data_IF_925274716485
#
_entry.id   IF_925274716485
#
_cell.length_a   1.000
_cell.length_b   1.000
_cell.length_c   1.000
_cell.angle_alpha   90.00
_cell.angle_beta   90.00
_cell.angle_gamma   90.00
#
_symmetry.space_group_name_H-M   'P 1'
#
loop_
_entity.id
_entity.type
_entity.pdbx_description
1 polymer ?
#
# COMPACT_ATOMS: atom_id res chain seq x y z
N UNK A 1 -32.69 -14.51 37.68
CA UNK A 1 -31.45 -14.05 36.90
C UNK A 1 -31.24 -13.55 35.98
N UNK A 2 -30.86 -12.14 36.33
CA UNK A 2 -31.14 -10.97 35.51
C UNK A 2 -29.42 -10.99 34.61
N UNK A 3 -29.50 -10.91 33.44
CA UNK A 3 -28.39 -10.81 32.66
C UNK A 3 -28.42 -9.45 32.04
N UNK A 4 -27.09 -9.01 33.31
CA UNK A 4 -27.10 -7.81 32.70
C UNK A 4 -26.09 -7.66 31.35
N UNK A 5 -26.83 -6.91 30.75
CA UNK A 5 -27.11 -6.75 29.15
C UNK A 5 -25.62 -5.24 29.62
N UNK A 6 -24.44 -5.72 29.47
CA UNK A 6 -23.44 -4.91 29.95
C UNK A 6 -23.62 -4.23 28.21
N UNK A 7 -23.45 -2.82 28.05
CA UNK A 7 -23.11 -2.39 26.85
C UNK A 7 -21.77 -2.62 26.56
N UNK A 8 -20.93 -3.29 25.35
CA UNK A 8 -20.21 -3.31 25.28
C UNK A 8 -19.45 -2.15 24.42
N UNK A 9 -19.02 -1.08 25.30
CA UNK A 9 -18.26 -0.09 25.02
C UNK A 9 -17.12 -0.20 24.26
N UNK A 10 -17.76 -0.33 22.81
CA UNK A 10 -16.43 -0.39 21.97
C UNK A 10 -16.03 0.30 21.49
N UNK A 11 -14.99 1.15 22.33
CA UNK A 11 -14.10 2.47 22.42
C UNK A 11 -13.53 1.87 20.92
N UNK A 12 -13.72 2.67 19.66
CA UNK A 12 -13.64 2.77 18.60
C UNK A 12 -12.49 3.26 18.83
N UNK A 13 -11.03 2.91 19.38
CA UNK A 13 -9.65 3.39 19.53
C UNK A 13 -9.50 4.05 18.70
N UNK A 14 -9.41 5.09 18.21
CA UNK A 14 -8.70 5.60 16.64
C UNK A 14 -7.23 5.26 16.94
N UNK A 15 -6.48 4.97 15.88
CA UNK A 15 -5.67 4.45 15.93
C UNK A 15 -4.44 5.23 15.93
N UNK A 16 -3.47 5.88 17.31
CA UNK A 16 -3.22 6.65 17.22
C UNK A 16 -2.05 7.27 16.17
N UNK A 17 -2.03 8.37 15.31
CA UNK A 17 -1.36 9.12 14.77
C UNK A 17 -0.83 7.83 13.61
N UNK A 18 -1.84 8.78 12.25
CA UNK A 18 -1.33 9.02 10.87
C UNK A 18 -1.29 7.35 10.00
N UNK A 19 -0.83 6.05 10.49
CA UNK A 19 -0.47 4.88 10.20
C UNK A 19 -1.62 4.56 8.88
N UNK A 20 -2.85 4.13 9.14
CA UNK A 20 -3.79 4.33 8.04
C UNK A 20 -4.09 5.26 7.24
N UNK A 21 -3.40 6.61 7.27
CA UNK A 21 -3.73 7.96 6.59
C UNK A 21 -2.11 7.29 5.50
N UNK A 22 -1.17 7.24 6.24
CA UNK A 22 -0.29 5.96 5.29
C UNK A 22 -0.18 5.14 4.53
N UNK A 23 -1.10 4.33 5.10
CA UNK A 23 -0.99 2.69 4.33
C UNK A 23 -2.38 3.26 3.36
N UNK A 24 -3.10 3.89 3.29
CA UNK A 24 -4.18 4.28 2.49
C UNK A 24 -3.69 5.70 1.06
N UNK A 25 -2.57 6.36 1.99
CA UNK A 25 -1.43 6.83 1.06
C UNK A 25 -1.11 6.41 -0.15
N UNK A 26 -0.20 5.08 0.30
CA UNK A 26 0.24 3.84 -0.36
C UNK A 26 -0.36 3.12 -1.56
N UNK A 27 -1.85 2.98 -0.86
CA UNK A 27 -2.91 2.01 -1.79
C UNK A 27 -3.40 3.68 -2.92
N UNK A 28 -3.41 4.38 -2.33
CA UNK A 28 -3.81 5.30 -3.03
C UNK A 28 -2.83 5.67 -4.33
N UNK A 29 -1.71 5.55 -4.12
CA UNK A 29 -0.25 5.37 -5.27
C UNK A 29 -0.37 4.60 -6.12
N UNK A 30 -0.83 3.48 -5.28
CA UNK A 30 -0.88 1.82 -6.01
C UNK A 30 -1.90 1.95 -7.52
N UNK A 31 -2.53 2.39 -7.00
CA UNK A 31 -4.31 2.50 -7.58
C UNK A 31 -4.19 3.86 -8.80
N UNK A 32 -3.05 4.52 -8.67
CA UNK A 32 -3.17 6.00 -9.00
C UNK A 32 -2.49 5.49 -10.74
N UNK A 33 -2.94 5.72 -12.09
CA UNK A 33 -2.17 5.80 -13.13
C UNK A 33 -0.71 6.46 -13.21
N UNK A 34 0.31 5.59 -13.38
CA UNK A 34 1.58 6.50 -13.64
C UNK A 34 2.21 6.64 -12.40
N UNK A 35 1.73 6.50 -10.70
CA UNK A 35 2.31 6.24 -9.80
C UNK A 35 2.23 5.09 -9.63
N UNK A 36 3.65 4.05 -8.65
CA UNK A 36 3.17 2.15 -8.65
C UNK A 36 4.89 2.06 -7.95
N UNK A 37 4.26 1.11 -7.37
CA UNK A 37 5.33 0.66 -6.41
C UNK A 37 5.81 -0.65 -7.52
N UNK A 38 7.51 -1.03 -6.98
CA UNK A 38 7.99 -2.44 -7.73
C UNK A 38 8.93 -2.74 -6.09
N UNK A 39 9.12 -4.35 -6.52
CA UNK A 39 9.46 -5.15 -5.51
C UNK A 39 11.03 -5.46 -6.30
N UNK A 40 12.17 -5.66 -5.83
CA UNK A 40 13.53 -5.88 -6.36
C UNK A 40 13.16 -7.51 -6.64
N UNK A 41 13.80 -8.21 -7.31
CA UNK A 41 13.56 -9.81 -7.39
C UNK A 41 14.67 -10.27 -6.35
N UNK A 42 16.17 -9.79 -6.45
CA UNK A 42 16.93 -10.27 -6.13
C UNK A 42 17.51 -9.43 -4.27
N UNK A 43 17.49 -8.02 -4.27
CA UNK A 43 17.32 -7.86 -2.71
C UNK A 43 15.75 -7.51 -2.08
N UNK A 44 14.82 -8.15 -2.77
CA UNK A 44 13.29 -7.36 -1.79
C UNK A 44 13.26 -6.48 -1.21
N UNK A 45 14.03 -5.35 -1.71
CA UNK A 45 13.60 -4.10 -1.61
C UNK A 45 12.11 -3.71 -2.64
N UNK A 46 11.97 -2.62 -1.63
CA UNK A 46 10.01 -1.80 -2.37
C UNK A 46 10.81 -0.53 -2.73
N UNK A 47 11.03 -0.27 -4.14
CA UNK A 47 11.07 1.36 -5.04
C UNK A 47 9.62 1.31 -5.41
N UNK A 48 9.92 3.05 -5.89
CA UNK A 48 8.64 3.72 -6.62
C UNK A 48 9.35 3.97 -7.76
N UNK A 49 8.13 3.58 -8.92
CA UNK A 49 8.43 4.07 -9.91
C UNK A 49 8.64 5.66 -10.62
N UNK A 50 9.10 5.93 -11.00
CA UNK A 50 9.00 7.32 -11.24
C UNK A 50 9.30 7.85 -12.88
N UNK A 51 9.08 6.64 -13.76
CA UNK A 51 9.09 6.65 -15.32
C UNK A 51 8.90 5.22 -15.96
N UNK A 52 9.41 5.55 -17.38
CA UNK A 52 9.02 3.65 -18.30
C UNK A 52 10.56 2.70 -17.64
N UNK A 53 11.91 3.27 -17.00
CA UNK A 53 12.99 2.86 -17.25
C UNK A 53 13.29 3.48 -16.03
N UNK A 54 12.83 3.54 -14.77
CA UNK A 54 13.33 4.58 -14.20
C UNK A 54 12.89 3.90 -12.17
N UNK A 55 13.41 3.96 -11.65
CA UNK A 55 12.98 3.75 -10.00
C UNK A 55 13.75 4.73 -9.02
N UNK A 56 12.81 4.97 -7.97
CA UNK A 56 13.64 5.42 -6.47
C UNK A 56 13.29 4.75 -5.51
N UNK A 57 14.35 4.92 -4.36
CA UNK A 57 14.55 3.60 -3.01
C UNK A 57 13.08 4.31 -2.65
N UNK A 58 12.35 3.71 -1.54
CA UNK A 58 11.58 4.92 -0.74
C UNK A 58 11.72 4.69 0.68
N UNK A 59 11.20 5.51 1.30
CA UNK A 59 11.75 5.67 2.89
C UNK A 59 10.70 4.31 4.11
N UNK A 60 11.56 4.00 4.88
CA UNK A 60 11.15 3.04 5.90
C UNK A 60 9.55 3.13 6.30
N UNK A 61 9.20 3.87 5.91
CA UNK A 61 7.46 3.81 6.50
C UNK A 61 6.22 3.10 5.17
N UNK A 62 7.14 3.77 3.94
CA UNK A 62 6.45 3.73 2.63
C UNK A 62 6.51 1.93 2.61
N UNK A 63 7.42 1.06 2.93
CA UNK A 63 8.05 -0.05 2.80
C UNK A 63 7.41 -0.77 3.66
N UNK A 64 7.24 -0.20 5.21
CA UNK A 64 5.91 -0.92 5.38
C UNK A 64 4.68 -1.02 5.53
N UNK A 65 4.14 0.41 5.10
CA UNK A 65 2.64 0.00 4.60
C UNK A 65 2.35 -0.65 3.60
N UNK A 66 3.72 -0.93 2.65
CA UNK A 66 3.32 -2.03 1.21
C UNK A 66 3.27 -3.14 1.55
N UNK A 67 3.96 -3.90 2.87
CA UNK A 67 4.04 -5.18 3.80
C UNK A 67 2.90 -5.27 3.82
N UNK A 68 1.81 -4.43 4.27
CA UNK A 68 1.18 -4.38 5.28
C UNK A 68 -0.26 -4.42 4.45
N UNK A 69 0.08 -3.68 3.42
CA UNK A 69 -1.10 -3.67 2.14
C UNK A 69 -0.94 -5.27 1.48
N UNK A 70 -0.20 -5.85 1.18
CA UNK A 70 0.27 -7.26 0.82
C UNK A 70 -0.49 -8.26 1.49
N UNK A 71 0.05 -7.96 3.10
CA UNK A 71 -0.67 -9.50 4.43
C UNK A 71 -2.14 -9.32 4.34
N UNK A 72 -2.67 -7.68 4.13
CA UNK A 72 -4.13 -7.75 3.97
C UNK A 72 -4.63 -8.10 2.59
N UNK A 73 -3.84 -8.49 1.98
CA UNK A 73 -4.54 -9.30 0.19
C UNK A 73 -4.66 -8.01 -0.70
N UNK A 74 -4.42 -6.91 -0.35
CA UNK A 74 -4.80 -5.48 -1.22
C UNK A 74 -4.31 -5.25 -2.24
N UNK A 75 -2.82 -5.72 -2.60
CA UNK A 75 -2.20 -5.58 -3.76
C UNK A 75 -1.73 -7.06 -3.67
N UNK A 76 -0.94 -7.37 -4.86
CA UNK A 76 0.06 -8.65 -5.36
C UNK A 76 0.96 -8.29 -6.18
N UNK A 77 2.02 -9.32 -5.96
CA UNK A 77 3.07 -9.21 -7.11
C UNK A 77 2.57 -9.40 -8.45
N UNK A 78 2.79 -8.88 -9.74
CA UNK A 78 2.98 -9.25 -10.90
C UNK A 78 3.97 -10.27 -11.11
N UNK A 79 3.83 -11.24 -11.62
CA UNK A 79 5.26 -12.30 -11.43
C UNK A 79 6.32 -11.44 -12.91
N UNK A 80 5.39 -10.32 -13.41
CA UNK A 80 6.44 -9.85 -14.79
C UNK A 80 7.44 -9.12 -14.50
N UNK A 81 8.61 -9.64 -14.97
CA UNK A 81 10.09 -9.06 -14.56
C UNK A 81 10.46 -7.73 -15.06
N UNK A 82 10.90 -6.82 -14.96
CA UNK A 82 11.08 -5.55 -15.63
C UNK A 82 12.10 -5.25 -14.78
N UNK A 83 13.30 -4.52 -16.23
CA UNK A 83 14.54 -4.35 -15.77
C UNK A 83 14.36 -2.77 -15.27
N UNK A 84 14.43 -2.28 -14.22
CA UNK A 84 14.62 -0.42 -14.06
C UNK A 84 15.87 -0.18 -13.57
N UNK A 85 16.17 1.25 -13.16
CA UNK A 85 17.11 1.99 -12.90
C UNK A 85 16.84 2.49 -11.83
N UNK A 86 17.73 2.80 -10.78
CA UNK A 86 18.12 3.54 -10.05
C UNK A 86 19.38 3.94 -9.50
N UNK A 87 19.66 5.25 -10.60
CA UNK A 87 20.66 5.92 -10.61
C UNK A 87 21.28 5.04 -11.51
N UNK A 88 22.81 4.26 -11.29
CA UNK A 88 23.54 3.49 -11.77
C UNK A 88 23.73 2.33 -12.01
N UNK A 89 22.37 2.26 -10.90
CA UNK A 89 22.38 0.59 -10.56
C UNK A 89 20.91 0.19 -11.50
N UNK A 90 21.47 -1.22 -12.40
CA UNK A 90 19.97 -1.70 -12.87
C UNK A 90 19.60 -3.20 -11.97
N UNK A 91 18.32 -3.29 -11.85
CA UNK A 91 17.64 -4.17 -11.46
C UNK A 91 16.52 -4.47 -12.18
N UNK A 92 16.20 -6.39 -12.18
CA UNK A 92 14.95 -6.75 -12.21
C UNK A 92 14.00 -6.74 -10.96
N UNK A 93 12.98 -6.04 -11.25
CA UNK A 93 11.99 -6.06 -10.34
C UNK A 93 10.35 -6.60 -10.91
N UNK A 94 10.01 -6.75 -9.65
CA UNK A 94 8.10 -6.84 -9.81
C UNK A 94 7.61 -5.81 -9.77
N UNK A 95 6.25 -5.94 -10.79
CA UNK A 95 5.46 -4.55 -10.55
C UNK A 95 4.39 -5.21 -9.21
N UNK A 96 4.12 -3.96 -8.36
CA UNK A 96 3.19 -3.91 -7.32
C UNK A 96 1.38 -3.53 -8.03
N UNK A 97 0.55 -4.36 -7.93
CA UNK A 97 -0.57 -3.74 -8.37
C UNK A 97 -2.21 -4.22 -6.91
N UNK A 98 -2.86 -3.38 -7.20
CA UNK A 98 -4.24 -3.39 -6.68
C UNK A 98 -4.79 -4.70 -6.78
N UNK A 99 -5.16 -5.18 -5.69
CA UNK A 99 -6.59 -5.92 -5.96
C UNK A 99 -7.60 -5.37 -6.49
N UNK A 100 -8.54 -6.09 -6.37
CA UNK A 100 -9.89 -5.76 -6.93
C UNK A 100 -10.48 -5.25 -5.81
N UNK A 101 -10.20 -6.26 -4.71
CA UNK A 101 -10.42 -5.60 -3.14
C UNK A 101 -9.58 -4.23 -3.13
N UNK A 102 -8.03 -4.16 -3.22
CA UNK A 102 -7.83 -3.11 -2.91
C UNK A 102 -7.81 -1.99 -3.52
N UNK A 103 -8.73 -2.06 -4.81
CA UNK A 103 -9.37 -1.14 -5.34
C UNK A 103 -10.83 -0.55 -4.82
N UNK A 104 -11.38 -1.16 -4.23
CA UNK A 104 -12.82 -1.21 -3.68
C UNK A 104 -12.41 0.02 -2.29
N UNK A 105 -11.50 -0.77 -1.38
CA UNK A 105 -11.18 -0.10 -0.36
C UNK A 105 -11.54 1.43 -0.94
N UNK A 106 -9.91 1.91 -1.74
CA UNK A 106 -9.71 2.81 -2.00
C UNK A 106 -10.29 3.85 -2.44
N UNK A 107 -11.81 3.27 -3.62
CA UNK A 107 -12.81 3.88 -4.04
C UNK A 107 -13.41 4.41 -2.49
N UNK A 108 -13.41 3.60 -1.65
CA UNK A 108 -14.52 4.01 -0.06
C UNK A 108 -13.69 4.49 0.70
N UNK A 109 -12.59 4.79 0.61
CA UNK A 109 -11.83 5.21 1.52
C UNK A 109 -11.87 6.95 0.88
N UNK A 110 -11.91 7.24 -0.37
CA UNK A 110 -11.71 8.69 -1.19
C UNK A 110 -13.52 9.29 -0.93
N UNK A 111 -14.18 8.32 -0.69
CA UNK A 111 -15.62 8.83 -0.31
C UNK A 111 -15.61 9.17 0.57
N UNK A 112 -15.66 8.42 1.82
CA UNK A 112 -15.36 8.98 2.91
C UNK A 112 -14.63 10.62 3.24
N UNK A 113 -13.73 10.49 2.66
CA UNK A 113 -12.81 11.84 2.62
C UNK A 113 -13.49 13.24 2.07
N UNK A 114 -15.04 12.94 1.23
CA UNK A 114 -15.64 13.74 0.82
C UNK A 114 -16.69 14.28 1.46
N UNK A 115 -16.80 14.33 2.54
CA UNK A 115 -18.01 13.97 3.35
C UNK A 115 -17.07 14.33 5.09
N UNK A 116 -16.09 14.74 4.77
CA UNK A 116 -15.29 14.98 6.73
C UNK A 116 -14.47 16.35 6.17
#
# INVERSE_FOLDING_TARGET
MDIDDYPVKVELVRPEGDELGQVMTVLGRVCSRGDGYVLSVRSRRVFRVVGLDAMRSVPAWETAAIHRLGNMGLIFLVPEESNLRSGAVRARVNLLLPSEVGFDVMQAWWSLKQFG
#
